data_IF_816581367109
#
_entry.id   IF_816581367109
#
_cell.length_a   1.000
_cell.length_b   1.000
_cell.length_c   1.000
_cell.angle_alpha   90.00
_cell.angle_beta   90.00
_cell.angle_gamma   90.00
#
_symmetry.space_group_name_H-M   'P 1'
#
loop_
_entity.id
_entity.type
_entity.pdbx_description
1 polymer ?
#
# COMPACT_ATOMS: atom_id res chain seq x y z
N UNK A 1 -47.96 35.22 17.84
CA UNK A 1 -46.79 34.91 16.78
C UNK A 1 -45.60 35.96 17.00
N UNK A 2 -44.35 34.82 17.23
CA UNK A 2 -42.66 35.56 16.76
C UNK A 2 -42.00 34.13 17.24
N UNK A 3 -41.58 33.73 15.58
CA UNK A 3 -40.69 32.66 15.91
C UNK A 3 -39.21 32.76 16.79
N UNK A 4 -38.91 31.95 17.63
CA UNK A 4 -38.07 31.66 18.40
C UNK A 4 -36.65 30.91 17.54
N UNK A 5 -35.84 31.66 17.61
CA UNK A 5 -34.73 31.53 16.45
C UNK A 5 -34.17 29.81 16.42
N UNK A 6 -34.74 28.94 15.48
CA UNK A 6 -33.54 27.73 15.29
C UNK A 6 -32.60 28.19 14.29
N UNK A 7 -31.96 28.99 14.96
CA UNK A 7 -30.75 29.64 13.95
C UNK A 7 -29.61 29.01 14.82
N UNK A 8 -29.32 28.73 15.88
CA UNK A 8 -27.93 28.52 16.63
C UNK A 8 -27.11 26.97 16.65
N UNK A 9 -28.18 25.53 15.85
CA UNK A 9 -27.49 24.74 16.58
C UNK A 9 -26.90 24.23 14.68
N UNK A 10 -27.39 24.95 13.80
CA UNK A 10 -27.30 24.46 12.24
C UNK A 10 -25.49 25.20 11.80
N UNK A 11 -25.31 26.03 12.61
CA UNK A 11 -23.76 26.88 12.34
C UNK A 11 -23.07 25.53 12.97
N UNK A 12 -23.32 24.71 13.69
CA UNK A 12 -22.11 23.46 13.97
C UNK A 12 -22.17 22.36 13.20
N UNK A 13 -22.77 22.30 12.46
CA UNK A 13 -22.77 21.06 11.47
C UNK A 13 -21.91 20.99 10.14
N UNK A 14 -21.74 22.26 9.97
CA UNK A 14 -21.03 22.38 8.59
C UNK A 14 -19.25 22.25 8.93
N UNK A 15 -18.67 22.32 10.08
CA UNK A 15 -16.83 22.97 10.27
C UNK A 15 -16.64 20.73 10.46
N UNK A 16 -17.09 19.45 10.50
CA UNK A 16 -16.89 18.71 10.56
C UNK A 16 -16.57 17.98 9.32
N UNK A 17 -17.15 18.44 7.88
CA UNK A 17 -16.59 17.81 7.32
C UNK A 17 -15.40 17.41 6.07
N UNK A 18 -14.44 17.90 6.82
CA UNK A 18 -12.94 18.34 6.83
C UNK A 18 -11.60 17.12 7.67
N UNK A 19 -12.74 16.16 8.20
CA UNK A 19 -11.39 15.75 9.57
C UNK A 19 -10.63 14.21 9.35
N UNK A 20 -11.00 13.74 7.87
CA UNK A 20 -10.55 12.12 7.66
C UNK A 20 -10.15 12.27 6.34
N UNK A 21 -8.63 12.81 5.57
CA UNK A 21 -8.71 12.52 4.48
C UNK A 21 -9.30 11.66 3.53
N UNK A 22 -9.73 11.80 2.43
CA UNK A 22 -10.09 10.79 1.45
C UNK A 22 -9.39 9.39 1.13
N UNK A 23 -9.87 8.30 1.87
CA UNK A 23 -8.77 7.16 1.81
C UNK A 23 -8.07 6.79 0.07
N UNK A 24 -8.78 7.02 -0.78
CA UNK A 24 -8.72 7.27 -2.08
C UNK A 24 -7.28 8.32 -2.28
N UNK A 25 -7.78 9.49 -2.02
CA UNK A 25 -6.93 10.69 -2.05
C UNK A 25 -5.24 10.44 -1.44
N UNK A 26 -5.27 9.55 -0.13
CA UNK A 26 -4.20 9.12 0.74
C UNK A 26 -3.40 8.19 0.03
N UNK A 27 -3.86 7.29 -1.07
CA UNK A 27 -3.69 5.97 -1.40
C UNK A 27 -2.75 7.23 -2.57
N UNK A 28 -3.56 7.78 -3.69
CA UNK A 28 -2.93 8.41 -4.73
C UNK A 28 -1.78 9.78 -4.30
N UNK A 29 -1.76 9.95 -3.56
CA UNK A 29 -0.93 11.33 -2.84
C UNK A 29 0.67 9.75 -2.37
N UNK A 30 0.34 8.50 -2.09
CA UNK A 30 1.40 7.66 -1.74
C UNK A 30 1.84 7.65 -2.75
N UNK A 31 1.58 7.13 -3.75
CA UNK A 31 1.70 6.97 -5.43
C UNK A 31 2.45 7.81 -5.99
N UNK A 32 2.30 9.32 -6.14
CA UNK A 32 2.68 10.06 -6.05
C UNK A 32 3.94 10.84 -5.57
N UNK A 33 3.96 10.24 -4.44
CA UNK A 33 5.89 10.24 -3.18
C UNK A 33 6.18 8.91 -4.18
N UNK A 34 5.51 7.91 -4.01
CA UNK A 34 6.40 6.84 -4.89
C UNK A 34 7.02 7.01 -6.25
N UNK A 35 6.65 7.81 -7.14
CA UNK A 35 7.03 7.56 -8.63
C UNK A 35 7.76 9.05 -7.74
N UNK A 36 8.09 9.94 -7.16
CA UNK A 36 9.13 10.88 -6.85
C UNK A 36 10.38 10.76 -5.89
N UNK A 37 10.38 9.29 -5.49
CA UNK A 37 11.44 8.38 -4.80
C UNK A 37 11.28 8.70 -3.49
N UNK A 38 10.28 9.59 -3.47
CA UNK A 38 9.93 10.31 -1.88
C UNK A 38 9.82 8.90 -0.85
N UNK A 39 10.12 7.82 -0.71
CA UNK A 39 10.07 6.59 -0.04
C UNK A 39 9.47 6.58 1.21
N UNK A 40 10.40 7.95 2.00
CA UNK A 40 9.76 7.75 3.54
C UNK A 40 8.19 8.63 3.64
N UNK A 41 7.74 9.47 2.97
CA UNK A 41 6.80 10.15 2.99
C UNK A 41 5.34 9.70 2.00
N UNK A 42 5.97 8.38 0.86
CA UNK A 42 5.23 7.38 0.14
C UNK A 42 4.37 6.45 1.45
N UNK A 43 5.59 5.97 2.61
CA UNK A 43 5.34 5.21 2.96
C UNK A 43 4.33 5.42 4.40
N UNK A 44 4.57 7.24 4.64
CA UNK A 44 3.76 7.55 5.85
C UNK A 44 2.01 7.75 5.11
N UNK A 45 1.84 8.15 3.94
CA UNK A 45 0.50 8.21 3.11
C UNK A 45 -0.12 7.02 3.28
N UNK A 46 0.78 5.24 3.03
CA UNK A 46 0.09 4.16 2.57
C UNK A 46 -0.08 3.66 3.93
N UNK A 47 0.47 3.88 4.75
CA UNK A 47 0.27 3.63 6.30
C UNK A 47 -1.44 4.41 6.74
N UNK A 48 -1.48 5.66 6.36
CA UNK A 48 -2.56 6.25 6.89
C UNK A 48 -3.46 6.07 6.26
N UNK A 49 -3.65 5.57 4.68
CA UNK A 49 -4.57 4.86 3.94
C UNK A 49 -4.84 3.44 4.35
N UNK A 50 -4.34 2.76 4.64
CA UNK A 50 -4.52 1.76 5.28
C UNK A 50 -5.02 1.92 6.59
N UNK A 51 -4.94 2.74 8.34
CA UNK A 51 -5.50 3.51 8.95
C UNK A 51 -6.83 3.70 8.53
N UNK A 52 -7.50 4.26 7.43
CA UNK A 52 -8.69 4.62 7.03
C UNK A 52 -9.25 3.17 6.61
N UNK A 53 -8.31 2.31 5.75
CA UNK A 53 -9.04 1.07 4.87
C UNK A 53 -8.45 -0.09 5.12
N UNK A 54 -8.04 -0.88 5.90
CA UNK A 54 -7.36 -1.71 5.96
C UNK A 54 -7.26 -3.20 4.61
N UNK A 55 -7.81 -2.55 3.97
CA UNK A 55 -8.46 -3.82 2.81
C UNK A 55 -7.54 -3.38 1.30
N UNK A 56 -6.73 -2.45 1.31
CA UNK A 56 -6.55 -1.41 -0.11
C UNK A 56 -4.86 -2.49 0.22
N UNK A 57 -4.95 -3.66 -0.64
CA UNK A 57 -4.15 -4.59 -1.06
C UNK A 57 -3.16 -3.76 -2.09
N UNK A 58 -3.45 -2.56 -2.93
CA UNK A 58 -2.17 -1.35 -3.19
C UNK A 58 -1.89 -1.32 -2.30
N UNK A 59 -2.12 -0.16 -1.13
CA UNK A 59 -1.32 0.05 0.32
C UNK A 59 -0.03 -0.71 0.33
N UNK A 60 -0.16 -1.87 0.72
CA UNK A 60 0.56 -3.09 0.75
C UNK A 60 1.51 -3.79 -0.01
N UNK A 61 1.32 -3.53 -1.27
CA UNK A 61 1.90 -3.46 -2.06
C UNK A 61 3.22 -2.28 -2.17
N UNK A 62 2.43 -0.70 -2.19
CA UNK A 62 3.50 0.32 -1.93
C UNK A 62 4.29 0.18 -1.34
N UNK A 63 4.29 0.08 0.15
CA UNK A 63 4.49 -0.17 1.10
C UNK A 63 5.51 -1.78 1.00
N UNK A 64 5.50 -2.54 0.92
CA UNK A 64 6.40 -3.51 0.22
C UNK A 64 7.76 -3.01 -0.56
N UNK A 65 6.94 -2.36 -1.93
CA UNK A 65 8.05 -1.62 -2.89
C UNK A 65 8.74 -0.71 -2.06
N UNK A 66 8.34 0.40 -1.10
CA UNK A 66 9.17 1.48 -0.18
C UNK A 66 10.19 0.72 0.82
N UNK A 67 10.09 0.26 1.19
CA UNK A 67 10.28 -0.81 2.49
C UNK A 67 11.56 -1.55 1.39
N UNK A 68 11.23 -2.15 0.27
CA UNK A 68 12.53 -3.03 -0.60
C UNK A 68 13.71 -1.51 -1.39
N UNK A 69 12.96 -0.94 -1.71
CA UNK A 69 13.60 0.66 -1.96
C UNK A 69 14.74 0.57 -1.56
N UNK A 70 14.13 1.16 0.14
CA UNK A 70 15.39 1.59 1.45
C UNK A 70 16.43 0.79 1.94
N UNK A 71 16.19 -0.37 1.22
CA UNK A 71 16.65 -1.61 2.16
C UNK A 71 15.94 -2.12 3.18
N UNK A 72 14.88 -1.74 3.89
CA UNK A 72 13.89 -2.54 4.73
C UNK A 72 13.38 -3.64 4.48
N UNK A 73 14.29 -4.78 4.13
CA UNK A 73 13.44 -6.06 3.69
C UNK A 73 12.97 -6.78 4.45
N UNK A 74 12.73 -6.97 5.89
CA UNK A 74 12.13 -7.53 7.25
C UNK A 74 10.85 -6.88 7.19
N UNK A 75 10.71 -5.88 6.62
CA UNK A 75 9.52 -5.04 6.60
C UNK A 75 8.60 -5.10 5.49
N UNK A 76 9.37 -4.71 4.21
CA UNK A 76 8.89 -5.02 2.87
C UNK A 76 8.48 -6.55 2.67
N UNK A 77 8.79 -7.87 3.53
CA UNK A 77 8.68 -8.88 3.55
C UNK A 77 7.02 -9.35 4.32
N UNK A 78 6.90 -8.11 5.40
CA UNK A 78 6.19 -8.07 5.81
C UNK A 78 4.64 -7.57 5.64
N UNK A 79 4.58 -6.67 4.76
CA UNK A 79 4.35 -6.22 3.79
C UNK A 79 3.58 -7.02 2.46
N UNK A 80 4.27 -7.38 1.64
CA UNK A 80 4.23 -8.28 0.58
C UNK A 80 3.77 -9.59 0.95
N UNK A 81 3.29 -10.06 2.45
CA UNK A 81 2.84 -11.20 3.00
C UNK A 81 1.24 -10.87 3.02
N UNK A 82 1.08 -9.70 3.09
CA UNK A 82 -0.27 -9.17 3.80
C UNK A 82 -0.86 -8.72 2.03
N UNK A 83 -0.13 -8.29 1.27
CA UNK A 83 -0.76 -7.86 -0.05
C UNK A 83 -1.10 -9.42 -0.39
N UNK A 84 -0.13 -10.89 -0.92
CA UNK A 84 -0.59 -11.65 -1.14
C UNK A 84 -1.62 -12.55 -0.29
N UNK A 85 -1.87 -12.11 0.74
CA UNK A 85 -3.12 -12.80 1.27
C UNK A 85 -4.40 -12.31 0.91
N UNK A 86 -4.41 -11.33 0.09
CA UNK A 86 -5.77 -10.74 -0.49
C UNK A 86 -5.75 -11.17 -2.04
N UNK A 87 -4.18 -11.32 -2.80
CA UNK A 87 -4.62 -11.66 -4.20
C UNK A 87 -2.99 -12.77 -4.11
N UNK A 88 -3.42 -14.19 -3.84
CA UNK A 88 -2.30 -14.82 -3.33
C UNK A 88 -1.79 -15.18 -4.82
N UNK A 89 -2.24 -15.50 -6.28
CA UNK A 89 -1.45 -15.74 -7.06
C UNK A 89 -1.57 -14.36 -7.87
N UNK A 90 -0.86 -13.25 -7.63
CA UNK A 90 -0.56 -12.69 -8.24
C UNK A 90 0.91 -12.07 -8.66
N UNK A 91 0.73 -12.50 -9.97
CA UNK A 91 2.26 -12.71 -10.13
C UNK A 91 3.44 -11.58 -10.13
N UNK A 92 3.01 -10.31 -10.13
CA UNK A 92 3.71 -9.15 -9.74
C UNK A 92 3.93 -9.54 -8.09
N UNK A 93 3.42 -9.74 -7.25
CA UNK A 93 3.86 -9.67 -5.51
C UNK A 93 4.20 -11.04 -5.61
N UNK A 94 4.26 -11.93 -6.47
CA UNK A 94 5.70 -13.49 -6.06
C UNK A 94 6.17 -12.83 -6.93
N UNK A 95 6.96 -12.08 -7.65
CA UNK A 95 8.11 -11.46 -8.18
C UNK A 95 8.96 -10.76 -7.11
N UNK A 96 7.68 -9.60 -6.81
CA UNK A 96 8.43 -8.44 -5.86
C UNK A 96 8.98 -9.50 -4.13
N UNK A 97 8.12 -10.34 -3.86
CA UNK A 97 8.64 -10.96 -2.53
C UNK A 97 9.98 -11.74 -2.97
N UNK A 98 10.21 -12.84 -4.41
CA UNK A 98 11.30 -12.85 -5.07
C UNK A 98 12.70 -11.92 -4.45
N UNK A 99 12.48 -11.02 -5.25
CA UNK A 99 13.19 -9.51 -4.90
C UNK A 99 13.60 -9.50 -3.59
N UNK A 100 12.76 -9.19 -2.58
CA UNK A 100 12.94 -9.11 -0.95
C UNK A 100 13.68 -10.30 -0.28
N UNK A 101 13.52 -11.59 -1.24
CA UNK A 101 14.10 -12.45 -0.83
C UNK A 101 15.54 -12.68 -1.06
N UNK A 102 15.97 -11.84 -2.47
CA UNK A 102 17.32 -11.87 -2.71
C UNK A 102 17.87 -10.79 -1.45
N UNK A 103 17.36 -9.81 -1.18
CA UNK A 103 17.89 -8.33 -0.41
C UNK A 103 17.82 -9.35 1.09
N UNK A 104 17.04 -10.37 1.47
CA UNK A 104 16.99 -11.03 2.33
C UNK A 104 18.45 -11.94 2.44
N UNK A 105 19.05 -12.25 1.46
CA UNK A 105 20.08 -13.39 1.11
C UNK A 105 19.34 -14.81 1.12
N UNK A 106 17.60 -15.00 1.08
CA UNK A 106 17.60 -16.49 0.39
C UNK A 106 17.13 -16.60 -0.39
N UNK A 107 18.41 -16.73 -1.80
CA UNK A 107 18.52 -16.91 -2.80
C UNK A 107 17.67 -18.19 -3.55
N UNK A 108 17.38 -19.28 -1.73
CA UNK A 108 16.39 -20.58 -2.45
C UNK A 108 14.92 -20.48 -2.42
N UNK A 109 14.74 -19.55 -1.70
CA UNK A 109 13.36 -18.88 -1.76
C UNK A 109 13.10 -17.86 -2.89
N UNK A 110 13.66 -17.46 -2.95
CA UNK A 110 13.93 -16.48 -4.62
C UNK A 110 13.63 -17.11 -5.63
N UNK A 111 14.28 -18.25 -6.10
CA UNK A 111 14.56 -19.48 -7.32
C UNK A 111 12.98 -19.80 -7.45
N UNK A 112 12.49 -20.03 -5.80
CA UNK A 112 11.55 -21.23 -6.18
C UNK A 112 10.21 -20.22 -6.17
N UNK A 113 10.15 -18.89 -5.87
CA UNK A 113 9.02 -17.98 -6.62
C UNK A 113 9.12 -17.66 -7.60
N UNK A 114 10.01 -17.11 -8.15
CA UNK A 114 10.67 -16.60 -9.39
C UNK A 114 10.37 -18.27 -10.58
N UNK A 115 10.36 -19.13 -10.31
CA UNK A 115 10.51 -20.55 -11.17
C UNK A 115 9.07 -20.88 -10.63
N UNK A 116 8.05 -20.47 -9.95
CA UNK A 116 6.45 -20.57 -9.94
C UNK A 116 6.06 -19.72 -10.79
N UNK A 117 6.21 -18.07 -11.35
CA UNK A 117 5.46 -16.81 -11.88
C UNK A 117 5.82 -17.53 -13.54
N UNK A 118 7.37 -17.98 -13.61
CA UNK A 118 7.92 -18.32 -15.13
C UNK A 118 7.33 -19.74 -15.60
N UNK A 119 6.43 -20.62 -14.77
CA UNK A 119 5.97 -22.15 -14.80
C UNK A 119 4.18 -21.69 -15.61
N UNK A 120 3.87 -20.70 -14.35
CA UNK A 120 2.37 -20.18 -15.08
C UNK A 120 2.30 -19.09 -15.98
N UNK A 121 3.47 -18.12 -16.24
CA UNK A 121 3.52 -16.98 -17.00
C UNK A 121 4.89 -17.29 -17.99
N UNK A 122 5.15 -18.28 -18.91
CA UNK A 122 6.44 -18.37 -19.20
C UNK A 122 7.04 -17.11 -19.73
N UNK A 123 6.56 -15.79 -19.93
CA UNK A 123 6.92 -15.27 -20.72
C UNK A 123 6.77 -13.66 -19.58
N UNK A 124 6.58 -13.78 -18.81
CA UNK A 124 6.69 -12.47 -17.49
C UNK A 124 7.71 -11.88 -17.55
N UNK A 125 8.39 -11.10 -17.89
CA UNK A 125 9.82 -10.25 -17.58
C UNK A 125 10.13 -10.10 -16.56
N UNK A 126 9.22 -9.78 -15.25
CA UNK A 126 9.21 -8.99 -14.17
C UNK A 126 10.21 -10.47 -13.24
N UNK A 127 10.07 -11.63 -13.59
CA UNK A 127 10.35 -12.68 -12.98
C UNK A 127 11.55 -13.27 -13.71
#
# INVERSE_FOLDING_TARGET
MKKLGVLACISLMVTVSSLFADPVALLSAAQERQFKEDWYGAIEYYQEALRENSAYNSAYKGLATCFYSIGEYEQALKQIENALYFKKDDPELISLKGFISIGLGDLKSATTLFSQVLKAWPNDTNA
#
